data_IF_720200827026
#
_entry.id   IF_720200827026
#
_cell.length_a   1.000
_cell.length_b   1.000
_cell.length_c   1.000
_cell.angle_alpha   90.00
_cell.angle_beta   90.00
_cell.angle_gamma   90.00
#
_symmetry.space_group_name_H-M   'P 1'
#
loop_
_entity.id
_entity.type
_entity.pdbx_description
1 polymer ?
#
# COMPACT_ATOMS: atom_id res chain seq x y z
N UNK A 1 -10.45 -7.65 -20.85
CA UNK A 1 -11.39 -7.51 -19.71
C UNK A 1 -12.27 -6.42 -19.61
N UNK A 2 -13.16 -6.04 -19.17
CA UNK A 2 -13.60 -5.24 -19.07
C UNK A 2 -13.58 -3.46 -18.39
N UNK A 3 -13.45 -2.29 -19.11
CA UNK A 3 -13.22 -0.79 -18.42
C UNK A 3 -13.71 -0.91 -16.74
N UNK A 4 -15.08 -1.50 -16.61
CA UNK A 4 -15.66 -2.04 -15.50
C UNK A 4 -15.22 -2.50 -14.51
N UNK A 5 -14.62 -3.75 -15.22
CA UNK A 5 -13.84 -4.63 -14.36
C UNK A 5 -12.17 -4.08 -13.90
N UNK A 6 -11.83 -3.46 -14.45
CA UNK A 6 -10.46 -2.56 -14.64
C UNK A 6 -11.09 -1.81 -13.06
N UNK A 7 -11.55 -0.56 -13.33
CA UNK A 7 -11.94 0.15 -12.18
C UNK A 7 -12.40 -0.54 -10.97
N UNK A 8 -13.07 -1.44 -11.30
CA UNK A 8 -13.66 -2.41 -9.59
C UNK A 8 -12.28 -3.18 -9.10
N UNK A 9 -11.13 -3.80 -9.90
CA UNK A 9 -10.25 -4.27 -9.42
C UNK A 9 -8.77 -3.11 -8.81
N UNK A 10 -9.04 -1.72 -9.34
CA UNK A 10 -8.13 -0.65 -8.84
C UNK A 10 -8.74 -0.36 -7.72
N UNK A 11 -10.08 -0.36 -7.21
CA UNK A 11 -10.64 0.42 -6.25
C UNK A 11 -10.46 -0.73 -4.94
N UNK A 12 -10.33 -2.24 -5.13
CA UNK A 12 -9.86 -3.16 -4.55
C UNK A 12 -8.49 -3.41 -4.23
N UNK A 13 -7.72 -2.55 -4.99
CA UNK A 13 -6.21 -2.56 -5.20
C UNK A 13 -5.68 -1.90 -3.50
N UNK A 14 -6.26 -0.57 -4.50
CA UNK A 14 -6.01 0.74 -3.36
C UNK A 14 -6.80 0.76 -1.58
N UNK A 15 -8.15 -0.38 -1.80
CA UNK A 15 -7.98 -0.83 -0.15
C UNK A 15 -7.45 -1.67 0.17
N UNK A 16 -6.60 -2.36 -0.57
CA UNK A 16 -5.76 -3.08 0.21
C UNK A 16 -5.13 -2.52 0.55
N UNK A 17 -4.02 -2.05 -0.12
CA UNK A 17 -2.98 -0.75 0.05
C UNK A 17 -2.91 -0.42 1.53
N UNK A 18 -4.21 0.42 1.86
CA UNK A 18 -4.52 1.41 2.69
C UNK A 18 -4.50 0.45 3.94
N UNK A 19 -5.37 -1.02 3.66
CA UNK A 19 -5.19 -1.73 4.98
C UNK A 19 -4.01 -2.23 5.49
N UNK A 20 -2.81 -2.47 4.09
CA UNK A 20 -1.56 -2.79 4.82
C UNK A 20 -0.62 -1.43 5.48
N UNK A 21 -1.23 -0.27 5.08
CA UNK A 21 -0.69 0.97 6.21
C UNK A 21 -1.37 0.96 6.95
N UNK A 22 -2.62 0.95 6.95
CA UNK A 22 -3.33 0.92 8.88
C UNK A 22 -2.58 -0.03 9.53
N UNK A 23 -2.23 -1.23 8.87
CA UNK A 23 -1.94 -2.40 9.93
C UNK A 23 -0.36 -2.49 10.18
N UNK A 24 0.64 -1.62 9.59
CA UNK A 24 2.17 -2.20 9.32
C UNK A 24 2.71 -1.12 9.48
N UNK A 25 2.28 -0.16 9.37
CA UNK A 25 2.92 1.29 9.22
C UNK A 25 2.84 2.21 10.67
N UNK A 26 3.81 2.11 11.19
CA UNK A 26 3.89 3.15 12.70
C UNK A 26 3.14 4.03 12.92
N UNK A 27 2.64 4.56 13.86
CA UNK A 27 1.60 5.83 13.89
C UNK A 27 2.62 6.52 14.43
N UNK A 28 2.58 7.89 13.77
CA UNK A 28 3.60 9.09 13.65
C UNK A 28 2.54 10.10 14.51
N UNK A 29 3.20 11.29 15.10
CA UNK A 29 2.77 12.04 15.59
C UNK A 29 1.63 12.87 15.44
N UNK A 30 0.43 12.51 15.91
CA UNK A 30 -0.85 12.93 15.18
C UNK A 30 -1.68 11.91 14.71
N UNK A 31 -1.31 10.46 15.50
CA UNK A 31 -2.18 9.52 15.30
C UNK A 31 -2.42 8.98 13.97
N UNK A 32 -2.40 9.38 12.75
CA UNK A 32 -1.62 8.98 11.56
C UNK A 32 -0.39 8.13 11.35
N UNK A 33 -0.92 6.47 10.08
CA UNK A 33 0.66 5.84 10.03
C UNK A 33 1.52 6.54 9.15
N UNK A 34 2.52 6.55 9.59
CA UNK A 34 3.72 7.07 8.59
C UNK A 34 4.11 6.12 7.98
N UNK A 35 4.24 5.92 6.45
CA UNK A 35 4.62 5.19 5.71
C UNK A 35 6.25 5.45 5.76
N UNK A 36 7.06 4.85 6.29
CA UNK A 36 8.54 5.47 6.76
C UNK A 36 9.35 4.29 4.94
N UNK A 37 10.61 4.54 4.74
CA UNK A 37 11.04 4.16 3.85
C UNK A 37 12.11 2.62 4.55
N UNK A 38 12.05 1.76 3.82
CA UNK A 38 12.41 0.25 4.28
C UNK A 38 13.67 0.51 5.13
N UNK A 39 14.46 1.14 4.91
CA UNK A 39 16.16 1.92 5.82
C UNK A 39 15.63 2.16 6.59
N UNK A 40 14.62 2.91 7.33
CA UNK A 40 13.88 3.30 8.30
C UNK A 40 13.05 2.17 9.26
N UNK A 41 12.90 1.58 8.70
CA UNK A 41 11.87 0.54 9.64
C UNK A 41 12.93 -0.83 9.79
N UNK A 42 12.54 -0.96 11.14
CA UNK A 42 13.51 -1.68 11.89
C UNK A 42 12.25 -3.55 12.04
N UNK A 43 11.09 -3.31 11.98
CA UNK A 43 10.27 -4.46 12.32
C UNK A 43 10.19 -5.01 10.49
N UNK A 44 10.77 -6.40 10.83
CA UNK A 44 10.54 -7.58 10.10
C UNK A 44 8.99 -7.62 8.74
N UNK A 45 7.98 -7.35 9.92
CA UNK A 45 6.70 -6.95 8.75
C UNK A 45 6.46 -5.97 8.60
N UNK A 46 6.98 -4.67 9.03
CA UNK A 46 6.81 -3.37 8.18
C UNK A 46 7.79 -3.46 7.38
N UNK A 47 8.76 -3.97 7.17
CA UNK A 47 9.65 -4.00 5.97
C UNK A 47 8.81 -4.93 4.90
N UNK A 48 8.46 -5.89 5.26
CA UNK A 48 7.48 -6.79 4.13
C UNK A 48 6.45 -5.61 3.84
N UNK A 49 5.72 -5.57 4.54
CA UNK A 49 4.45 -4.52 4.26
C UNK A 49 4.72 -3.56 3.48
N UNK A 50 6.16 -2.50 2.90
CA UNK A 50 6.26 -1.80 2.92
C UNK A 50 6.86 -2.06 1.20
N UNK A 51 7.35 -3.23 1.18
CA UNK A 51 7.80 -3.66 -0.24
C UNK A 51 6.40 -3.90 -1.00
N UNK A 52 5.13 -5.14 -0.18
CA UNK A 52 4.05 -5.27 -1.11
C UNK A 52 3.13 -3.82 -1.19
N UNK A 53 3.33 -2.58 -0.36
CA UNK A 53 2.93 -1.59 -0.53
C UNK A 53 3.47 -1.04 -2.10
N UNK A 54 4.81 -0.91 -2.12
CA UNK A 54 5.57 -0.48 -3.22
C UNK A 54 5.09 -1.45 -4.54
N UNK A 55 5.18 -2.66 -4.52
CA UNK A 55 4.53 -3.70 -5.64
C UNK A 55 3.55 -3.19 -5.88
N UNK A 56 2.46 -3.11 -5.10
CA UNK A 56 1.05 -2.86 -4.97
C UNK A 56 1.00 -0.99 -6.05
N UNK A 57 1.28 0.12 -5.57
CA UNK A 57 1.77 1.07 -6.11
C UNK A 57 1.93 1.39 -7.61
N UNK A 58 3.42 0.10 -7.67
CA UNK A 58 3.26 -0.03 -9.44
C UNK A 58 2.57 -0.85 -10.44
N UNK A 59 1.92 -1.69 -9.73
CA UNK A 59 0.59 -2.40 -10.50
C UNK A 59 -0.24 -1.51 -10.58
N UNK A 60 -1.13 -0.89 -9.41
CA UNK A 60 -2.39 0.50 -9.54
C UNK A 60 -2.01 1.56 -10.61
N UNK A 61 -0.39 1.94 -10.48
CA UNK A 61 0.10 3.06 -11.66
C UNK A 61 -0.37 2.29 -12.94
N UNK A 62 0.22 0.99 -13.43
CA UNK A 62 0.42 0.70 -14.63
C UNK A 62 -1.15 -0.17 -14.88
N UNK A 63 -1.99 -0.27 -14.42
CA UNK A 63 -3.20 -0.29 -14.60
C UNK A 63 -4.29 0.87 -14.73
N UNK A 64 -3.60 1.76 -14.47
CA UNK A 64 -4.33 3.05 -14.20
C UNK A 64 -3.77 4.08 -15.45
N UNK A 65 -3.09 3.85 -16.27
CA UNK A 65 -2.41 4.14 -17.83
C UNK A 65 -3.21 3.75 -19.05
#
# INVERSE_FOLDING_TARGET
MDQRTIDRALVLLRQYRDTLVMSYAPIGPGGVPEIRTPAQAADPLEIAALEDIASLDAVIKEMST
#
